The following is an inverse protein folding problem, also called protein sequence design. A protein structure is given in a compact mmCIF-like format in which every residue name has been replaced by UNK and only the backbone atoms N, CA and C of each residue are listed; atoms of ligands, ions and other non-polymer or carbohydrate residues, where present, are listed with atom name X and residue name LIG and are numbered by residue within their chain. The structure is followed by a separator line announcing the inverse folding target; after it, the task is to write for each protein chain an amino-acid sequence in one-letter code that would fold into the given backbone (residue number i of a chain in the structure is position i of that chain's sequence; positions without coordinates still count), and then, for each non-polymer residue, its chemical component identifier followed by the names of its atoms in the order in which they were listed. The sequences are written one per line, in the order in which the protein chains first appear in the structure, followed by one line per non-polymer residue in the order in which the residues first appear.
data_IF_851793034693
#
_entry.id   IF_851793034693
#
_cell.length_a   1.000
_cell.length_b   1.000
_cell.length_c   1.000
_cell.angle_alpha   90.00
_cell.angle_beta   90.00
_cell.angle_gamma   90.00
#
_symmetry.space_group_name_H-M   'P 1'
#
loop_
_entity.id
_entity.type
_entity.pdbx_description
1 polymer ?
#
# COMPACT_ATOMS: atom_id res chain seq x y z
N UNK A 1 18.45 -26.09 -24.31
CA UNK A 1 17.93 -25.19 -25.41
C UNK A 1 17.36 -24.31 -25.11
N UNK A 2 18.29 -22.57 -24.95
CA UNK A 2 17.86 -21.89 -24.53
C UNK A 2 17.31 -20.96 -25.85
N UNK A 3 16.09 -20.45 -25.40
CA UNK A 3 15.21 -19.47 -26.38
C UNK A 3 16.01 -18.18 -26.21
N UNK A 4 16.37 -17.78 -26.80
CA UNK A 4 16.65 -16.15 -27.38
C UNK A 4 15.85 -15.51 -27.58
N UNK A 5 15.50 -14.71 -26.62
CA UNK A 5 14.35 -13.63 -26.81
C UNK A 5 15.15 -11.95 -27.75
N UNK A 6 13.97 -12.85 -28.93
CA UNK A 6 14.80 -11.26 -30.24
C UNK A 6 14.32 -10.17 -29.60
N UNK A 7 14.65 -8.97 -29.17
CA UNK A 7 13.99 -7.96 -28.83
C UNK A 7 13.95 -7.14 -30.23
N UNK A 8 12.94 -7.19 -30.97
CA UNK A 8 12.14 -6.51 -32.03
C UNK A 8 12.60 -5.05 -32.07
N UNK A 9 13.53 -4.47 -32.97
CA UNK A 9 13.79 -3.12 -33.13
C UNK A 9 11.98 -2.28 -33.23
N UNK A 10 12.34 -1.41 -32.02
CA UNK A 10 11.20 -0.74 -32.12
C UNK A 10 10.84 0.39 -33.58
N UNK A 11 9.94 0.34 -33.91
CA UNK A 11 9.63 0.87 -35.40
C UNK A 11 10.47 2.62 -35.36
N UNK A 12 10.77 2.62 -36.69
CA UNK A 12 11.94 3.95 -36.85
C UNK A 12 11.82 5.09 -36.31
N UNK A 13 10.28 5.15 -36.43
CA UNK A 13 9.59 6.64 -35.42
C UNK A 13 9.16 6.75 -33.98
N UNK A 14 10.47 5.91 -33.01
CA UNK A 14 10.44 5.95 -32.09
C UNK A 14 11.33 7.09 -31.50
N UNK A 15 10.52 7.72 -31.37
CA UNK A 15 11.57 8.88 -30.54
C UNK A 15 11.82 8.59 -28.67
N UNK A 16 13.29 7.90 -28.40
CA UNK A 16 13.24 7.76 -27.50
C UNK A 16 13.34 9.35 -26.11
N UNK A 17 12.19 10.07 -25.24
CA UNK A 17 12.51 10.48 -24.70
C UNK A 17 13.45 10.68 -23.71
N UNK A 18 14.77 10.23 -23.58
CA UNK A 18 15.63 10.47 -22.77
C UNK A 18 15.38 11.88 -22.18
N UNK A 19 15.83 11.76 -20.71
CA UNK A 19 16.02 13.19 -19.88
C UNK A 19 16.99 12.47 -18.91
N UNK A 20 18.31 13.65 -19.62
CA UNK A 20 19.64 13.45 -18.70
C UNK A 20 18.85 14.25 -17.24
N UNK A 21 19.22 13.45 -16.08
CA UNK A 21 19.07 14.52 -14.65
C UNK A 21 20.16 13.73 -13.95
N UNK A 22 20.49 14.74 -13.02
CA UNK A 22 21.63 14.42 -12.04
C UNK A 22 20.93 13.91 -11.40
N UNK A 23 22.41 13.00 -10.79
CA UNK A 23 21.66 11.38 -9.67
C UNK A 23 21.77 12.07 -8.72
N UNK A 24 22.59 13.35 -8.43
CA UNK A 24 22.76 13.75 -6.76
C UNK A 24 21.48 14.01 -6.51
N UNK A 25 20.80 14.87 -7.56
CA UNK A 25 19.93 15.93 -6.80
C UNK A 25 18.73 15.06 -7.42
N UNK A 26 18.19 14.01 -7.89
CA UNK A 26 17.08 12.72 -8.27
C UNK A 26 17.17 12.52 -7.00
N UNK A 27 18.45 11.82 -6.55
CA UNK A 27 18.21 10.98 -5.21
C UNK A 27 18.09 12.01 -4.36
N UNK A 28 18.50 13.11 -3.83
CA UNK A 28 18.23 13.81 -2.62
C UNK A 28 16.29 13.74 -2.63
N UNK A 29 15.66 14.79 -3.59
CA UNK A 29 14.48 14.59 -4.25
C UNK A 29 13.73 13.47 -3.87
N UNK A 30 14.30 12.17 -4.27
CA UNK A 30 13.13 10.66 -4.32
C UNK A 30 13.54 10.56 -2.61
N UNK A 31 14.76 10.62 -1.99
CA UNK A 31 14.51 10.37 -0.66
C UNK A 31 13.60 11.70 0.33
N UNK A 32 13.88 12.84 0.30
CA UNK A 32 13.06 13.56 0.98
C UNK A 32 11.66 13.52 0.34
N UNK A 33 11.25 12.93 -0.28
CA UNK A 33 9.72 12.36 -0.59
C UNK A 33 9.04 11.25 -0.10
N UNK A 34 9.77 9.96 -0.16
CA UNK A 34 9.68 8.81 0.44
C UNK A 34 9.79 9.33 1.98
N UNK A 35 10.67 10.46 2.47
CA UNK A 35 10.74 10.55 4.15
C UNK A 35 9.77 10.88 4.42
N UNK A 36 9.50 11.81 3.92
CA UNK A 36 8.15 12.77 4.38
C UNK A 36 7.03 11.64 4.14
N UNK A 37 6.27 10.89 2.98
CA UNK A 37 5.81 9.68 2.90
C UNK A 37 5.68 8.66 4.49
N UNK A 38 6.66 8.17 4.42
CA UNK A 38 6.87 7.35 5.88
C UNK A 38 6.28 8.02 6.92
N UNK A 39 6.67 9.63 7.42
CA UNK A 39 6.99 9.95 8.41
C UNK A 39 5.20 10.52 8.58
N UNK A 40 4.49 10.98 7.71
CA UNK A 40 3.42 11.65 7.78
C UNK A 40 2.26 10.31 7.83
N UNK A 41 2.59 9.13 6.98
CA UNK A 41 1.81 8.27 6.91
C UNK A 41 1.94 6.85 7.56
N UNK A 42 2.67 6.45 8.34
CA UNK A 42 3.05 5.21 8.69
C UNK A 42 3.81 5.18 9.82
N UNK A 43 5.00 5.70 10.06
CA UNK A 43 5.99 5.84 11.05
C UNK A 43 5.32 6.35 12.76
N UNK A 44 4.66 7.63 12.55
CA UNK A 44 3.68 8.47 14.04
C UNK A 44 2.65 7.81 14.31
N UNK A 45 2.26 7.77 15.17
CA UNK A 45 0.66 7.70 15.57
C UNK A 45 0.20 9.34 15.60
N UNK A 46 -1.02 9.37 15.29
CA UNK A 46 -1.81 10.52 15.62
C UNK A 46 -1.86 10.75 17.32
N UNK A 47 -1.66 12.19 17.22
CA UNK A 47 -1.62 12.42 18.41
C UNK A 47 -3.02 12.50 19.29
N UNK A 48 -4.08 12.70 18.70
CA UNK A 48 -5.59 12.70 18.93
C UNK A 48 -5.85 11.25 19.25
N UNK A 49 -5.59 10.28 18.88
CA UNK A 49 -5.76 8.90 19.19
C UNK A 49 -5.00 7.88 19.95
N UNK A 50 -3.53 8.57 19.02
CA UNK A 50 -2.30 7.38 19.56
C UNK A 50 -2.34 6.39 18.45
N UNK A 51 -3.32 6.12 17.64
CA UNK A 51 -3.10 4.94 16.38
C UNK A 51 -2.41 5.22 14.86
N UNK A 52 -1.87 4.16 14.89
CA UNK A 52 -1.31 4.21 13.44
C UNK A 52 -2.21 4.16 12.35
N UNK A 53 -2.16 4.70 11.06
CA UNK A 53 -2.83 4.47 10.47
C UNK A 53 -3.50 3.03 9.39
N UNK A 54 -2.77 2.07 10.41
CA UNK A 54 -2.51 0.39 9.89
C UNK A 54 -4.00 0.56 10.72
N UNK A 55 -4.05 0.84 12.23
CA UNK A 55 -4.72 0.15 13.25
C UNK A 55 -6.37 1.04 13.06
N UNK A 56 -6.24 2.20 12.60
CA UNK A 56 -7.68 3.10 12.10
C UNK A 56 -8.24 2.09 11.27
N UNK A 57 -7.56 1.82 9.91
CA UNK A 57 -8.46 1.12 8.89
C UNK A 57 -9.04 -0.09 9.45
N UNK A 58 -8.35 -1.36 10.48
CA UNK A 58 -8.57 -2.44 11.21
C UNK A 58 -9.71 -2.15 11.75
N UNK A 59 -9.84 -0.83 12.71
CA UNK A 59 -10.85 -0.83 13.62
C UNK A 59 -12.43 -0.24 12.83
N UNK A 60 -11.92 0.50 11.98
CA UNK A 60 -13.34 0.59 10.83
C UNK A 60 -13.44 -0.50 10.28
N UNK A 61 -12.92 -1.47 9.47
CA UNK A 61 -13.37 -2.56 8.77
C UNK A 61 -14.13 -3.82 9.88
N UNK A 62 -13.86 -4.00 10.89
CA UNK A 62 -14.79 -4.42 12.26
C UNK A 62 -15.33 -3.79 12.45
N UNK A 63 -15.93 -2.64 12.23
CA UNK A 63 -17.29 -1.89 12.87
C UNK A 63 -18.24 -2.06 11.73
N UNK A 64 -17.72 -1.92 10.24
CA UNK A 64 -18.34 -2.28 9.11
C UNK A 64 -18.93 -3.59 8.91
N UNK A 65 -18.10 -4.26 9.56
CA UNK A 65 -18.42 -6.17 9.93
C UNK A 65 -19.28 -6.66 10.90
N UNK A 66 -19.32 -5.36 11.86
CA UNK A 66 -20.34 -6.11 13.18
C UNK A 66 -19.65 -6.46 14.25
N UNK A 67 -18.46 -6.99 13.56
CA UNK A 67 -17.50 -7.68 14.93
C UNK A 67 -17.13 -6.94 16.19
N UNK A 68 -18.44 -6.73 16.85
CA UNK A 68 -18.23 -5.98 18.28
C UNK A 68 -17.80 -7.32 19.22
N UNK A 69 -17.41 -7.03 20.64
CA UNK A 69 -16.75 -7.37 21.34
C UNK A 69 -18.42 -8.47 21.91
N UNK A 70 -19.55 -8.06 22.16
CA UNK A 70 -20.62 -8.37 22.16
C UNK A 70 -21.50 -9.56 21.58
N UNK A 71 -21.00 -9.39 19.95
CA UNK A 71 -21.61 -10.60 18.54
C UNK A 71 -20.28 -11.58 18.79
N UNK A 72 -19.18 -11.43 19.15
CA UNK A 72 -18.36 -12.81 18.96
C UNK A 72 -18.52 -14.26 19.80
N UNK A 73 -19.15 -13.68 20.97
CA UNK A 73 -19.35 -14.73 22.50
C UNK A 73 -20.25 -15.34 22.38
N UNK A 74 -21.35 -15.32 21.79
CA UNK A 74 -22.65 -15.75 21.51
C UNK A 74 -23.40 -15.97 20.21
N UNK A 75 -22.98 -16.91 19.82
CA UNK A 75 -23.99 -17.69 18.76
C UNK A 75 -22.97 -18.61 18.02
N UNK A 76 -23.13 -19.96 19.23
CA UNK A 76 -23.21 -21.12 17.88
C UNK A 76 -24.32 -21.35 17.26
N UNK A 77 -24.20 -21.60 15.94
CA UNK A 77 -24.84 -21.93 14.87
C UNK A 77 -25.51 -23.32 15.70
N UNK A 78 -26.32 -23.02 16.29
CA UNK A 78 -27.38 -24.40 16.29
C UNK A 78 -28.42 -24.56 15.13
N UNK A 79 -27.75 -25.02 14.09
CA UNK A 79 -28.55 -25.36 13.15
C UNK A 79 -29.87 -26.67 13.79
N UNK A 80 -30.69 -25.96 14.22
CA UNK A 80 -31.88 -26.98 14.69
C UNK A 80 -32.72 -26.63 13.23
N UNK A 81 -33.32 -27.03 12.58
CA UNK A 81 -33.99 -27.28 11.32
C UNK A 81 -35.01 -28.41 11.74
N UNK A 82 -35.34 -28.22 12.53
CA UNK A 82 -37.00 -28.97 12.54
C UNK A 82 -37.45 -28.57 11.14
#
# INVERSE_FOLDING_TARGET
MVRRRTKTPPPDDFEERILDIDVVDEMQGSYLEYAYSVIYSRALPDARDGLKPVHRRILYQMNEMGLRPSAASSSAPASSVR
#
